data_IF_937957207510
#
_entry.id   IF_937957207510
#
_cell.length_a   1.000
_cell.length_b   1.000
_cell.length_c   1.000
_cell.angle_alpha   90.00
_cell.angle_beta   90.00
_cell.angle_gamma   90.00
#
_symmetry.space_group_name_H-M   'P 1'
#
loop_
_entity.id
_entity.type
_entity.pdbx_description
1 polymer ?
#
# COMPACT_ATOMS: atom_id res chain seq x y z
N UNK A 1 8.15 18.91 9.31
CA UNK A 1 9.52 18.15 8.84
C UNK A 1 9.71 18.68 7.55
N UNK A 2 11.48 18.47 7.84
CA UNK A 2 11.59 18.96 6.44
C UNK A 2 10.89 18.21 4.84
N UNK A 3 10.21 18.28 3.98
CA UNK A 3 9.55 17.81 3.20
C UNK A 3 10.58 17.65 1.90
N UNK A 4 11.97 17.76 2.27
CA UNK A 4 12.52 18.39 0.61
C UNK A 4 13.60 17.61 0.52
N UNK A 5 14.02 16.42 1.92
CA UNK A 5 14.73 15.10 1.26
C UNK A 5 14.89 14.22 -0.01
N UNK A 6 15.15 14.79 -1.24
CA UNK A 6 15.81 13.68 -1.75
C UNK A 6 16.22 12.99 -1.58
N UNK A 7 15.12 11.20 -1.88
CA UNK A 7 15.77 10.17 -1.21
C UNK A 7 17.47 9.74 -1.56
N UNK A 8 18.03 9.59 -1.25
CA UNK A 8 19.52 8.89 -1.97
C UNK A 8 19.28 8.09 -3.52
N UNK A 9 19.76 7.60 -4.22
CA UNK A 9 19.58 6.99 -5.32
C UNK A 9 19.77 5.34 -4.58
N UNK A 10 18.82 4.60 -4.47
CA UNK A 10 18.52 3.45 -3.84
C UNK A 10 19.97 2.70 -5.08
N UNK A 11 20.40 1.36 -4.43
CA UNK A 11 20.93 0.75 -4.83
C UNK A 11 20.63 -0.05 -6.46
N UNK A 12 21.39 0.59 -7.23
CA UNK A 12 21.36 0.00 -8.58
C UNK A 12 20.86 -1.74 -8.77
N UNK A 13 20.04 -1.23 -10.29
CA UNK A 13 19.21 -2.83 -10.45
C UNK A 13 20.17 -3.77 -11.33
N UNK A 14 20.23 -4.75 -11.03
CA UNK A 14 21.01 -5.93 -11.92
C UNK A 14 20.13 -6.07 -13.66
N UNK A 15 20.48 -6.73 -14.08
CA UNK A 15 19.66 -6.59 -15.86
C UNK A 15 18.88 -7.27 -15.54
N UNK A 16 19.06 -8.83 -14.90
CA UNK A 16 17.92 -10.22 -14.26
C UNK A 16 16.88 -9.04 -13.67
N UNK A 17 17.54 -8.04 -12.88
CA UNK A 17 16.13 -7.26 -12.00
C UNK A 17 15.59 -6.55 -12.68
N UNK A 18 16.02 -6.09 -13.45
CA UNK A 18 15.47 -4.93 -14.72
C UNK A 18 14.06 -5.52 -15.06
N UNK A 19 14.74 -7.15 -16.03
CA UNK A 19 13.90 -7.71 -16.89
C UNK A 19 12.82 -8.55 -15.93
N UNK A 20 12.92 -9.00 -14.20
CA UNK A 20 11.52 -9.21 -13.93
C UNK A 20 10.47 -7.91 -13.65
N UNK A 21 11.16 -7.08 -13.29
CA UNK A 21 10.37 -5.67 -12.87
C UNK A 21 9.40 -5.02 -14.15
N UNK A 22 10.00 -5.45 -14.99
CA UNK A 22 9.98 -4.55 -16.27
C UNK A 22 8.63 -4.45 -16.42
N UNK A 23 7.39 -5.07 -16.02
CA UNK A 23 6.00 -5.01 -16.40
C UNK A 23 5.56 -4.05 -15.42
N UNK A 24 6.16 -3.38 -14.25
CA UNK A 24 6.26 -2.50 -13.16
C UNK A 24 6.48 -1.33 -13.60
N UNK A 25 7.15 -1.06 -13.92
CA UNK A 25 8.04 -0.10 -14.69
C UNK A 25 7.18 1.17 -15.60
N UNK A 26 5.75 0.00 -16.32
CA UNK A 26 4.70 1.13 -16.48
C UNK A 26 3.94 1.87 -15.85
N UNK A 27 3.71 1.61 -14.58
CA UNK A 27 3.15 1.56 -13.26
C UNK A 27 3.67 3.10 -13.02
N UNK A 28 2.75 4.56 -13.08
CA UNK A 28 2.80 5.70 -12.89
C UNK A 28 3.53 5.65 -10.95
N UNK A 29 5.15 6.38 -11.01
CA UNK A 29 5.58 6.33 -9.58
C UNK A 29 6.66 5.13 -9.14
N UNK A 30 6.37 3.99 -9.86
CA UNK A 30 7.34 2.93 -9.63
C UNK A 30 8.22 2.34 -11.15
N UNK A 31 8.17 3.77 -12.00
CA UNK A 31 9.51 3.10 -12.60
C UNK A 31 11.26 3.02 -12.13
N UNK A 32 12.04 2.78 -12.91
CA UNK A 32 13.38 2.58 -12.29
C UNK A 32 14.27 3.12 -11.33
N UNK A 33 13.57 4.49 -10.60
CA UNK A 33 13.93 5.06 -9.59
C UNK A 33 13.12 4.58 -8.56
N UNK A 34 12.01 4.13 -8.52
CA UNK A 34 10.76 3.91 -7.75
C UNK A 34 11.54 2.02 -7.01
N UNK A 35 11.77 1.50 -8.32
CA UNK A 35 12.52 0.12 -8.23
C UNK A 35 13.69 -0.09 -6.97
N UNK A 36 14.68 1.23 -7.57
CA UNK A 36 16.17 1.42 -6.78
C UNK A 36 15.40 1.62 -5.65
N UNK A 37 14.73 2.26 -5.01
CA UNK A 37 13.66 2.71 -3.77
C UNK A 37 13.11 1.35 -3.00
N UNK A 38 12.62 0.42 -3.58
CA UNK A 38 12.37 -0.38 -3.22
C UNK A 38 13.49 -1.74 -2.97
N UNK A 39 14.23 -1.82 -3.38
CA UNK A 39 14.60 -2.86 -3.69
C UNK A 39 16.30 -2.13 -2.24
N UNK A 40 16.42 -1.09 -1.75
CA UNK A 40 17.12 -0.58 -0.97
C UNK A 40 15.98 -0.16 0.56
N UNK A 41 14.59 -1.11 0.28
CA UNK A 41 13.94 -0.82 1.77
C UNK A 41 13.88 -2.12 2.29
N UNK A 42 13.45 -1.74 3.87
CA UNK A 42 13.17 -2.86 4.63
C UNK A 42 11.99 -2.45 5.11
N UNK A 43 11.06 -4.48 5.43
CA UNK A 43 9.97 -4.16 5.50
C UNK A 43 9.78 -5.15 6.61
N UNK A 44 9.03 -4.43 7.85
CA UNK A 44 8.59 -5.79 8.55
C UNK A 44 7.68 -6.81 8.66
N UNK A 45 8.28 -8.16 8.63
CA UNK A 45 7.38 -9.67 7.77
C UNK A 45 6.07 -9.95 8.86
N UNK A 46 6.33 -9.72 9.82
CA UNK A 46 5.11 -9.11 10.96
C UNK A 46 4.14 -8.29 10.72
N UNK A 47 4.16 -7.31 10.30
CA UNK A 47 3.14 -6.12 9.81
C UNK A 47 2.56 -6.54 8.58
N UNK A 48 3.45 -7.27 7.30
CA UNK A 48 2.37 -7.50 6.12
C UNK A 48 2.11 -9.13 6.57
N UNK A 49 2.07 -9.94 7.31
CA UNK A 49 1.44 -10.91 7.90
C UNK A 49 0.00 -10.32 8.85
N UNK A 50 0.38 -9.49 9.34
CA UNK A 50 -0.81 -8.93 10.15
C UNK A 50 -1.81 -7.66 9.03
N UNK A 51 -1.45 -7.35 8.19
CA UNK A 51 -2.38 -6.60 7.27
C UNK A 51 -3.06 -7.65 6.53
N UNK A 52 -2.22 -9.12 5.97
CA UNK A 52 -3.03 -10.23 5.08
C UNK A 52 -4.13 -11.18 5.38
N UNK A 53 -3.95 -11.08 6.90
CA UNK A 53 -4.76 -12.03 7.96
C UNK A 53 -6.23 -10.81 8.31
N UNK A 54 -5.82 -9.30 7.99
CA UNK A 54 -7.12 -8.82 8.68
C UNK A 54 -7.47 -8.95 6.61
N UNK A 55 -7.13 -8.79 6.21
CA UNK A 55 -7.85 -8.40 4.52
C UNK A 55 -8.37 -9.87 4.60
N UNK A 56 -8.16 -10.88 4.93
CA UNK A 56 -8.91 -12.72 4.55
C UNK A 56 -9.58 -12.46 5.57
N UNK A 57 -9.91 -11.95 6.54
CA UNK A 57 -11.01 -11.55 7.76
C UNK A 57 -12.17 -10.92 6.56
N UNK A 58 -11.76 -9.54 6.44
CA UNK A 58 -13.17 -8.86 5.76
C UNK A 58 -13.57 -9.06 4.27
N UNK A 59 -12.77 -10.06 3.76
CA UNK A 59 -12.89 -11.09 2.40
C UNK A 59 -14.22 -12.04 3.43
N UNK A 60 -13.92 -12.98 4.40
CA UNK A 60 -14.81 -14.10 4.83
C UNK A 60 -15.98 -13.15 5.30
N UNK A 61 -15.83 -11.91 5.76
CA UNK A 61 -17.25 -11.36 6.42
C UNK A 61 -18.17 -10.59 5.02
N UNK A 62 -17.54 -10.20 3.99
CA UNK A 62 -18.53 -10.17 2.74
C UNK A 62 -18.81 -10.56 2.34
N UNK A 63 -18.21 -12.00 2.01
CA UNK A 63 -18.51 -13.85 1.52
C UNK A 63 -19.78 -14.52 2.43
N UNK A 64 -19.56 -14.18 3.48
CA UNK A 64 -20.45 -15.12 4.18
C UNK A 64 -21.60 -13.80 5.03
N UNK A 65 -21.99 -12.65 4.98
CA UNK A 65 -22.73 -11.65 5.66
C UNK A 65 -22.75 -11.78 6.89
N UNK A 66 -21.33 -12.10 7.65
CA UNK A 66 -21.48 -12.58 9.08
C UNK A 66 -21.05 -10.96 9.03
N UNK A 67 -21.23 -10.61 10.22
CA UNK A 67 -20.78 -8.64 11.10
C UNK A 67 -20.85 -7.46 9.72
N UNK A 68 -20.85 -6.49 10.38
CA UNK A 68 -20.21 -4.94 9.85
C UNK A 68 -18.80 -5.37 9.53
N UNK A 69 -18.57 -5.19 7.47
CA UNK A 69 -17.47 -5.22 7.30
C UNK A 69 -16.83 -3.94 7.60
N UNK A 70 -15.37 -3.81 7.45
CA UNK A 70 -14.59 -2.83 7.57
C UNK A 70 -15.20 -1.22 5.76
N UNK A 71 -16.15 -1.54 5.56
CA UNK A 71 -16.67 -0.68 4.42
C UNK A 71 -16.69 0.58 4.57
N UNK A 72 -15.92 1.27 3.80
CA UNK A 72 -15.88 2.97 3.99
C UNK A 72 -15.27 3.52 5.30
N UNK A 73 -14.47 2.68 5.47
CA UNK A 73 -13.30 2.74 6.52
C UNK A 73 -11.79 2.54 6.57
N UNK A 74 -10.99 3.49 6.30
CA UNK A 74 -9.44 3.18 6.63
C UNK A 74 -9.06 2.59 7.55
N UNK A 75 -8.45 1.23 7.93
CA UNK A 75 -7.90 0.85 8.85
C UNK A 75 -6.73 1.52 8.22
N UNK A 76 -5.75 2.48 9.68
CA UNK A 76 -4.15 2.72 10.12
C UNK A 76 -3.93 1.77 11.12
N UNK A 77 -2.79 0.79 10.31
CA UNK A 77 -2.19 -0.05 11.09
C UNK A 77 -0.90 0.30 11.53
N UNK A 78 -0.24 1.08 12.58
CA UNK A 78 1.00 1.61 13.43
C UNK A 78 1.79 0.51 14.14
N UNK A 79 2.81 0.12 13.26
CA UNK A 79 3.89 -0.83 13.98
C UNK A 79 4.40 0.08 14.86
N UNK A 80 4.55 1.20 14.87
CA UNK A 80 5.85 1.66 15.53
C UNK A 80 5.32 1.84 17.42
N UNK A 81 3.87 1.86 17.23
CA UNK A 81 3.54 2.17 18.70
C UNK A 81 1.91 1.01 18.64
N UNK A 82 2.39 0.19 17.75
CA UNK A 82 1.33 -1.01 17.28
C UNK A 82 -0.49 -0.31 18.13
N UNK A 83 -0.70 0.39 17.08
CA UNK A 83 -1.96 1.07 17.08
C UNK A 83 -2.29 0.83 16.44
N UNK A 84 -4.32 0.38 16.46
CA UNK A 84 -5.20 0.07 15.63
C UNK A 84 -5.94 1.70 14.93
N UNK A 85 -6.03 2.14 14.38
CA UNK A 85 -6.75 3.65 14.08
C UNK A 85 -7.70 3.29 13.09
N UNK A 86 -8.90 3.61 12.94
CA UNK A 86 -10.05 3.66 11.75
C UNK A 86 -10.44 4.72 11.64
N UNK A 87 -10.15 5.10 9.94
CA UNK A 87 -10.63 6.62 10.03
C UNK A 87 -11.67 6.20 8.93
N UNK A 88 -13.04 7.35 8.66
CA UNK A 88 -13.99 7.28 7.86
C UNK A 88 -13.39 7.98 6.65
N UNK A 89 -13.76 7.37 5.53
CA UNK A 89 -13.48 7.73 4.23
C UNK A 89 -14.42 8.45 3.34
N UNK A 90 -14.55 9.66 2.84
CA UNK A 90 -15.57 10.19 2.27
C UNK A 90 -14.86 10.15 0.76
N UNK A 91 -16.28 9.91 0.10
CA UNK A 91 -16.07 9.92 -1.69
C UNK A 91 -15.62 11.27 -1.41
N UNK A 92 -14.65 11.73 -2.53
CA UNK A 92 -14.10 13.15 -3.27
C UNK A 92 -15.21 13.37 -4.13
N UNK A 93 -16.08 14.64 -4.00
CA UNK A 93 -16.89 15.11 -5.10
C UNK A 93 -16.02 15.16 -6.34
N UNK A 94 -16.21 14.68 -7.60
CA UNK A 94 -15.94 14.98 -8.55
C UNK A 94 -14.53 13.99 -9.19
N UNK A 95 -14.54 12.95 -8.05
CA UNK A 95 -13.30 12.07 -8.47
C UNK A 95 -13.32 11.07 -10.16
N UNK A 96 -12.65 11.37 -10.82
CA UNK A 96 -13.13 10.86 -12.26
C UNK A 96 -13.58 9.40 -11.96
N UNK A 97 -12.23 8.68 -11.09
CA UNK A 97 -13.35 7.22 -11.08
C UNK A 97 -14.31 6.61 -10.55
N UNK A 98 -14.82 7.61 -9.59
CA UNK A 98 -16.01 6.97 -8.39
C UNK A 98 -17.14 8.07 -8.38
N UNK A 99 -16.57 9.60 -8.84
CA UNK A 99 -17.48 10.94 -8.34
C UNK A 99 -18.55 11.02 -9.55
N UNK A 100 -19.00 10.34 -10.59
CA UNK A 100 -20.10 10.09 -11.34
C UNK A 100 -21.35 9.58 -10.99
N UNK A 101 -21.46 8.44 -10.13
CA UNK A 101 -22.23 7.62 -10.18
C UNK A 101 -22.65 7.73 -8.47
#
# INVERSE_FOLDING_TARGET
MPCDAVPSPGPTLSDEERAIYEWQTWVPGVGADGQRKLKGASVLVSGVAAVGCLAATEAIKLITGIDEPLADRLLKFDLRDVRFRTVGLMRRPGCAVWGGK
#
